data_IF_166997337019
#
_entry.id   IF_166997337019
#
_cell.length_a   1.000
_cell.length_b   1.000
_cell.length_c   1.000
_cell.angle_alpha   90.00
_cell.angle_beta   90.00
_cell.angle_gamma   90.00
#
_symmetry.space_group_name_H-M   'P 1'
#
loop_
_entity.id
_entity.type
_entity.pdbx_description
1 polymer ?
#
# COMPACT_ATOMS: atom_id res chain seq x y z
N UNK A 1 10.14 10.73 13.03
CA UNK A 1 10.85 9.69 13.22
C UNK A 1 11.33 9.74 14.70
N UNK A 2 10.57 9.17 15.05
CA UNK A 2 10.35 8.92 16.99
C UNK A 2 10.74 7.63 17.37
N UNK A 3 11.79 7.91 18.65
CA UNK A 3 12.53 6.18 18.90
C UNK A 3 11.25 4.83 19.39
N UNK A 4 9.96 5.71 19.36
CA UNK A 4 8.53 4.82 19.74
C UNK A 4 7.77 4.44 18.30
N UNK A 5 8.61 4.79 16.83
CA UNK A 5 7.41 3.82 16.36
C UNK A 5 7.81 3.41 15.39
N UNK A 6 6.94 2.36 14.45
CA UNK A 6 6.94 0.96 14.33
C UNK A 6 8.23 0.81 13.55
N UNK A 7 9.19 1.38 13.08
CA UNK A 7 10.59 1.31 12.67
C UNK A 7 11.52 1.68 13.86
N UNK A 8 11.44 2.25 14.60
CA UNK A 8 12.09 3.28 15.72
C UNK A 8 12.63 4.30 15.31
N UNK A 9 11.42 4.93 14.18
CA UNK A 9 12.29 6.49 13.69
C UNK A 9 13.09 6.06 12.68
N UNK A 10 13.47 4.41 12.31
CA UNK A 10 14.48 4.88 11.06
C UNK A 10 13.90 4.46 9.60
N UNK A 11 12.74 4.02 9.49
CA UNK A 11 12.10 3.71 8.11
C UNK A 11 11.38 5.26 7.74
N UNK A 12 10.70 5.75 8.63
CA UNK A 12 10.09 7.46 7.91
C UNK A 12 8.91 6.63 7.24
N UNK A 13 8.21 7.48 6.70
CA UNK A 13 6.68 7.39 5.77
C UNK A 13 6.49 6.10 5.37
N UNK A 14 7.73 5.72 4.66
CA UNK A 14 7.52 5.13 3.13
C UNK A 14 8.01 3.24 3.65
N UNK A 15 8.38 3.37 4.84
CA UNK A 15 9.21 1.90 5.09
C UNK A 15 8.95 1.65 6.30
N UNK A 16 7.07 1.05 6.75
CA UNK A 16 6.54 0.34 7.72
C UNK A 16 6.69 -0.99 7.96
N UNK A 17 6.54 -1.82 8.57
CA UNK A 17 6.23 -3.41 8.65
C UNK A 17 6.01 -3.47 9.40
N UNK A 18 4.73 -4.73 9.47
CA UNK A 18 3.92 -5.46 10.22
C UNK A 18 3.85 -6.90 10.45
N UNK A 19 2.94 -8.00 11.23
CA UNK A 19 2.70 -9.42 10.76
C UNK A 19 2.07 -9.58 9.70
N UNK A 20 2.31 -10.08 8.93
CA UNK A 20 1.76 -10.32 7.64
C UNK A 20 1.49 -8.92 6.40
N UNK A 21 2.15 -7.76 6.89
CA UNK A 21 2.26 -6.63 6.02
C UNK A 21 4.26 -6.58 5.61
N UNK A 22 4.25 -6.19 4.62
CA UNK A 22 5.61 -6.58 4.49
C UNK A 22 6.03 -5.10 3.58
N UNK A 23 5.28 -4.26 4.09
CA UNK A 23 6.05 -2.75 3.89
C UNK A 23 5.78 -1.94 3.13
N UNK A 24 5.91 -0.73 3.24
CA UNK A 24 5.70 0.33 2.01
C UNK A 24 7.11 -0.04 1.82
N UNK A 25 6.92 0.33 0.23
CA UNK A 25 8.37 -0.28 -0.92
C UNK A 25 8.49 1.52 -1.58
N UNK A 26 9.45 1.92 -1.37
CA UNK A 26 9.95 3.15 -2.50
C UNK A 26 10.28 2.91 -3.78
N UNK A 27 11.02 1.77 -3.72
CA UNK A 27 11.05 1.95 -5.49
C UNK A 27 9.61 1.31 -6.11
N UNK A 28 9.88 2.04 -7.04
CA UNK A 28 8.10 1.99 -8.01
C UNK A 28 8.13 0.60 -8.97
N UNK A 29 7.60 -0.65 -8.47
CA UNK A 29 7.39 -1.93 -8.77
C UNK A 29 8.30 -3.18 -8.17
N UNK A 30 8.86 -2.72 -7.65
CA UNK A 30 10.09 -3.73 -6.50
C UNK A 30 9.09 -4.44 -5.67
N UNK A 31 8.18 -4.36 -5.30
CA UNK A 31 7.37 -4.50 -4.39
C UNK A 31 6.26 -6.08 -4.68
N UNK A 32 6.33 -5.97 -6.35
CA UNK A 32 6.01 -6.96 -7.06
C UNK A 32 6.13 -8.23 -7.07
N UNK A 33 7.25 -8.48 -7.60
CA UNK A 33 8.47 -9.36 -7.44
C UNK A 33 8.29 -9.83 -6.02
N UNK A 34 8.33 -9.27 -5.10
CA UNK A 34 8.68 -9.90 -3.60
C UNK A 34 6.80 -10.51 -3.56
N UNK A 35 5.92 -10.06 -3.56
CA UNK A 35 4.61 -10.48 -3.51
C UNK A 35 4.18 -11.66 -3.99
N UNK A 36 5.09 -11.95 -5.15
CA UNK A 36 4.90 -13.03 -5.54
C UNK A 36 5.82 -14.02 -5.49
N UNK A 37 6.49 -13.36 -4.40
CA UNK A 37 7.93 -14.54 -3.70
C UNK A 37 7.15 -15.01 -2.31
N UNK A 38 6.57 -13.68 -1.41
CA UNK A 38 5.69 -14.52 -0.51
C UNK A 38 4.74 -15.37 -0.75
N UNK A 39 3.90 -15.15 -1.82
CA UNK A 39 2.81 -15.95 -2.73
C UNK A 39 3.28 -17.23 -2.58
N UNK A 40 4.89 -17.45 -3.53
CA UNK A 40 5.31 -19.12 -3.55
C UNK A 40 5.79 -19.42 -2.67
N UNK A 41 5.88 -18.64 -1.25
CA UNK A 41 6.54 -19.40 0.12
C UNK A 41 4.85 -20.04 0.56
N UNK A 42 4.13 -19.08 0.95
CA UNK A 42 2.70 -19.60 1.48
C UNK A 42 2.25 -20.97 0.40
N UNK A 43 2.60 -20.82 -0.60
CA UNK A 43 1.67 -22.20 -1.66
C UNK A 43 3.75 -23.28 -0.93
N UNK A 44 4.35 -23.42 -1.11
CA UNK A 44 5.71 -23.59 -0.44
C UNK A 44 5.23 -24.21 0.86
N UNK A 45 4.68 -23.92 1.73
CA UNK A 45 4.37 -24.23 3.10
C UNK A 45 2.92 -24.90 3.09
N UNK A 46 2.73 -24.95 2.02
CA UNK A 46 0.79 -25.25 1.96
C UNK A 46 0.18 -24.79 2.95
N UNK A 47 0.09 -23.10 2.83
CA UNK A 47 -0.43 -22.40 3.92
C UNK A 47 -1.62 -21.75 2.83
N UNK A 48 -3.30 -21.83 3.06
CA UNK A 48 -4.35 -21.20 2.85
C UNK A 48 -4.51 -19.74 2.94
N UNK A 49 -3.22 -19.26 2.43
CA UNK A 49 -3.46 -17.88 2.66
C UNK A 49 -3.06 -17.44 1.01
N UNK A 50 -3.15 -16.50 0.81
CA UNK A 50 -3.01 -15.72 -0.46
C UNK A 50 -2.14 -14.20 -0.35
N UNK A 51 -1.27 -13.68 -0.80
CA UNK A 51 -0.26 -12.85 -1.00
C UNK A 51 -1.09 -11.48 -1.78
N UNK A 52 -1.46 -10.44 -1.62
CA UNK A 52 -2.21 -9.72 -1.99
C UNK A 52 -0.87 -8.86 -2.24
N UNK A 53 -0.91 -8.07 -3.72
CA UNK A 53 0.56 -7.57 -4.12
C UNK A 53 -0.08 -5.98 -4.77
N UNK A 54 -0.19 -5.27 -4.42
CA UNK A 54 -0.56 -3.76 -4.86
C UNK A 54 0.41 -3.30 -5.37
N UNK A 55 0.50 -2.16 -6.23
CA UNK A 55 1.10 -1.66 -7.60
C UNK A 55 0.32 0.01 -7.95
N UNK A 56 0.89 1.02 -8.15
CA UNK A 56 0.09 2.24 -8.64
C UNK A 56 -0.23 2.20 -10.09
N UNK A 57 -1.27 2.86 -10.84
CA UNK A 57 -1.05 2.87 -12.30
C UNK A 57 0.34 3.38 -12.83
N UNK A 58 1.16 4.40 -12.59
CA UNK A 58 2.33 4.27 -13.22
C UNK A 58 3.32 2.92 -12.96
N UNK A 59 3.08 2.32 -11.72
CA UNK A 59 3.97 1.51 -11.65
C UNK A 59 3.13 0.05 -12.38
N UNK A 60 2.70 0.19 -12.98
CA UNK A 60 1.95 -0.81 -13.65
C UNK A 60 2.83 -0.88 -14.95
N UNK A 61 3.83 -0.29 -15.41
CA UNK A 61 4.41 -0.16 -17.02
C UNK A 61 6.18 -0.31 -16.56
N UNK A 62 6.17 -1.38 -15.06
CA UNK A 62 7.67 -1.51 -14.90
C UNK A 62 7.52 -3.46 -15.37
N UNK A 63 8.70 -3.50 -15.81
CA UNK A 63 9.36 -4.61 -16.50
C UNK A 63 9.21 -5.80 -15.95
N UNK A 64 9.67 -5.77 -14.60
CA UNK A 64 10.00 -6.45 -13.49
C UNK A 64 8.10 -7.26 -13.18
N UNK A 65 6.98 -6.61 -13.15
CA UNK A 65 5.66 -6.68 -13.03
C UNK A 65 5.40 -7.98 -14.43
N UNK A 66 5.79 -7.54 -15.56
CA UNK A 66 5.51 -8.38 -16.63
C UNK A 66 6.44 -10.38 -16.08
N UNK A 67 7.49 -10.25 -15.46
CA UNK A 67 8.32 -10.75 -15.06
C UNK A 67 7.45 -11.62 -13.98
N UNK A 68 7.01 -11.07 -13.24
CA UNK A 68 5.85 -11.94 -12.02
C UNK A 68 4.83 -12.02 -12.29
N UNK A 69 4.38 -11.49 -13.22
CA UNK A 69 3.03 -12.46 -13.91
C UNK A 69 3.36 -13.40 -14.93
N UNK A 70 4.54 -13.89 -16.00
CA UNK A 70 4.71 -14.92 -16.27
C UNK A 70 5.01 -16.35 -14.65
N UNK A 71 5.86 -15.73 -13.82
CA UNK A 71 6.68 -16.77 -13.09
C UNK A 71 5.23 -16.89 -12.16
N UNK A 72 4.13 -16.16 -11.56
CA UNK A 72 3.19 -16.44 -11.08
C UNK A 72 2.14 -17.20 -11.46
N UNK A 73 1.92 -16.79 -12.90
CA UNK A 73 0.64 -17.53 -13.75
C UNK A 73 1.87 -19.15 -14.07
N UNK A 74 2.81 -19.15 -14.33
CA UNK A 74 3.74 -20.53 -14.91
C UNK A 74 3.47 -21.52 -13.38
N UNK A 75 3.53 -20.76 -11.92
CA UNK A 75 3.48 -21.83 -11.26
C UNK A 75 1.99 -22.01 -10.05
N UNK A 76 1.31 -21.41 -10.95
CA UNK A 76 0.23 -21.00 -10.19
C UNK A 76 -0.05 -20.54 -8.67
N UNK A 77 0.86 -19.19 -8.69
CA UNK A 77 0.67 -18.78 -6.97
C UNK A 77 -0.50 -18.79 -6.64
N UNK A 78 -1.03 -18.40 -5.54
CA UNK A 78 -2.16 -17.68 -5.14
C UNK A 78 -1.93 -16.28 -4.29
N UNK A 79 -1.26 -15.53 -5.69
CA UNK A 79 -1.14 -13.84 -5.74
C UNK A 79 -2.49 -13.31 -6.77
N UNK A 80 -2.87 -12.12 -5.63
CA UNK A 80 -4.00 -11.04 -6.37
C UNK A 80 -2.72 -10.02 -6.00
N UNK A 81 -3.00 -9.74 -7.84
CA UNK A 81 -2.15 -8.27 -7.91
C UNK A 81 -3.20 -7.48 -7.75
N UNK A 82 -2.94 -6.18 -7.39
CA UNK A 82 -4.26 -4.89 -7.24
C UNK A 82 -3.38 -3.75 -8.21
N UNK A 83 -4.13 -3.26 -8.99
CA UNK A 83 -3.40 -1.89 -9.81
C UNK A 83 -4.18 -1.10 -8.72
N UNK A 84 -3.95 -0.56 -7.91
CA UNK A 84 -4.42 1.14 -7.56
C UNK A 84 -4.48 2.12 -8.40
N UNK A 85 -5.64 2.21 -9.52
CA UNK A 85 -5.73 3.66 -10.04
C UNK A 85 -6.45 4.69 -10.03
N UNK A 86 -4.93 5.71 -9.58
CA UNK A 86 -5.53 6.92 -9.01
C UNK A 86 -5.68 7.94 -10.25
N UNK A 87 -5.64 7.84 -11.50
CA UNK A 87 -5.79 8.31 -12.77
C UNK A 87 -4.10 8.77 -12.79
N UNK A 88 -3.08 9.05 -11.54
CA UNK A 88 -2.10 9.26 -12.19
C UNK A 88 -0.99 8.42 -11.55
N UNK A 89 0.25 8.65 -12.19
CA UNK A 89 1.53 8.25 -11.54
C UNK A 89 2.62 9.78 -11.49
N UNK A 90 2.78 10.30 -10.05
CA UNK A 90 2.96 11.54 -9.75
C UNK A 90 2.22 12.45 -10.54
N UNK A 91 2.79 12.96 -11.21
CA UNK A 91 2.23 13.86 -12.77
C UNK A 91 1.52 13.38 -13.68
N UNK A 92 1.81 12.21 -14.19
CA UNK A 92 1.72 12.28 -15.12
C UNK A 92 -0.06 11.25 -15.73
N UNK A 93 -0.59 11.33 -16.41
CA UNK A 93 -1.82 11.07 -16.77
C UNK A 93 -1.95 9.18 -17.40
N UNK A 94 -2.94 8.39 -16.83
CA UNK A 94 -2.86 7.14 -17.17
C UNK A 94 -2.83 7.17 -18.91
N UNK A 95 -3.64 8.48 -19.54
CA UNK A 95 -3.45 8.00 -20.90
C UNK A 95 -1.83 8.79 -21.93
N UNK A 96 -1.44 8.99 -20.90
CA UNK A 96 -0.35 9.78 -21.28
C UNK A 96 0.89 8.52 -21.26
N UNK A 97 1.38 8.20 -19.91
CA UNK A 97 2.02 7.02 -19.82
C UNK A 97 1.47 5.49 -19.98
N UNK A 98 0.52 5.15 -20.79
CA UNK A 98 0.06 3.65 -21.16
C UNK A 98 -0.24 3.85 -22.17
N UNK A 99 0.09 3.01 -23.11
CA UNK A 99 -0.66 2.95 -24.65
C UNK A 99 -2.09 1.90 -24.57
N UNK A 100 -2.48 1.37 -23.06
CA UNK A 100 -3.69 0.72 -22.84
C UNK A 100 -3.87 1.23 -20.97
N UNK A 101 -4.87 1.62 -21.14
CA UNK A 101 -5.54 1.82 -19.62
C UNK A 101 -6.22 0.88 -18.82
N UNK A 102 -6.50 -0.21 -19.80
CA UNK A 102 -7.13 -0.85 -18.85
C UNK A 102 -6.12 -1.79 -18.32
N UNK A 103 -5.87 -1.86 -17.07
CA UNK A 103 -4.72 -2.23 -15.98
C UNK A 103 -5.42 -3.36 -15.49
N UNK A 104 -6.40 -3.95 -15.61
CA UNK A 104 -6.89 -5.20 -15.22
C UNK A 104 -6.91 -6.66 -16.56
N UNK A 105 -6.21 -6.11 -17.40
CA UNK A 105 -5.82 -6.36 -18.57
C UNK A 105 -4.43 -6.98 -18.70
N UNK A 106 -3.70 -6.01 -18.40
CA UNK A 106 -2.25 -6.07 -18.69
C UNK A 106 -1.48 -7.42 -18.21
N UNK A 107 -2.18 -8.25 -17.41
CA UNK A 107 -1.81 -9.70 -17.36
C UNK A 107 -2.06 -10.82 -18.25
N UNK A 108 -2.15 -10.25 -19.32
CA UNK A 108 -2.30 -11.22 -20.69
C UNK A 108 -3.25 -12.34 -20.26
N UNK A 109 -2.61 -13.46 -20.45
CA UNK A 109 -3.19 -14.67 -19.61
C UNK A 109 -3.21 -15.13 -18.64
N UNK A 110 -3.05 -14.06 -17.62
CA UNK A 110 -3.68 -14.05 -16.35
C UNK A 110 -5.27 -13.02 -16.07
N UNK A 111 -5.93 -13.96 -15.22
CA UNK A 111 -7.81 -13.36 -15.98
C UNK A 111 -7.01 -11.97 -14.54
N UNK A 112 -8.10 -10.68 -15.31
CA UNK A 112 -8.30 -9.52 -14.33
C UNK A 112 -9.88 -9.20 -14.22
N UNK A 113 -10.17 -8.51 -13.10
CA UNK A 113 -11.12 -7.51 -13.03
C UNK A 113 -11.28 -6.24 -12.68
N UNK A 114 -11.93 -5.22 -12.94
CA UNK A 114 -11.88 -3.82 -12.93
C UNK A 114 -13.47 -3.66 -11.80
N UNK A 115 -12.80 -2.82 -10.93
CA UNK A 115 -13.48 -2.44 -9.95
C UNK A 115 -13.86 -1.32 -9.35
N UNK A 116 -14.74 -0.70 -8.77
CA UNK A 116 -15.19 0.89 -8.43
C UNK A 116 -14.34 0.40 -7.06
N UNK A 117 -13.03 1.05 -6.67
CA UNK A 117 -12.40 1.21 -5.88
C UNK A 117 -12.59 2.50 -4.61
N UNK A 118 -13.72 3.30 -5.11
CA UNK A 118 -14.39 4.20 -4.01
C UNK A 118 -15.54 3.57 -3.08
N UNK A 119 -16.21 2.46 -3.62
CA UNK A 119 -17.05 1.71 -3.33
C UNK A 119 -16.20 0.74 -2.25
N UNK A 120 -16.67 1.22 -0.80
CA UNK A 120 -15.86 -0.44 0.41
C UNK A 120 -16.60 -1.86 -0.12
N UNK A 121 -18.09 -1.80 -0.31
CA UNK A 121 -18.33 -3.04 -0.46
C UNK A 121 -17.95 -3.82 -1.80
N UNK A 122 -17.94 -3.05 -2.99
CA UNK A 122 -17.43 -3.52 -4.50
C UNK A 122 -15.98 -4.45 -4.41
N UNK A 123 -14.98 -3.28 -3.43
CA UNK A 123 -13.64 -3.63 -3.23
C UNK A 123 -13.84 -4.90 -1.94
N UNK A 124 -14.64 -4.99 -1.19
CA UNK A 124 -14.68 -6.01 -0.46
C UNK A 124 -15.12 -7.11 -0.94
N UNK A 125 -15.82 -7.44 -1.84
CA UNK A 125 -16.60 -8.63 -2.60
C UNK A 125 -15.53 -9.03 -3.52
N UNK A 126 -15.02 -8.05 -4.63
CA UNK A 126 -14.05 -8.04 -5.28
C UNK A 126 -13.08 -8.82 -4.45
N UNK A 127 -12.29 -8.46 -3.64
CA UNK A 127 -11.36 -9.52 -2.92
C UNK A 127 -11.86 -10.60 -1.72
N UNK A 128 -12.84 -11.27 -1.96
CA UNK A 128 -13.54 -12.38 -1.36
C UNK A 128 -13.10 -13.65 -2.34
N UNK A 129 -13.97 -12.73 -3.55
CA UNK A 129 -14.05 -13.62 -5.01
C UNK A 129 -12.56 -14.02 -5.40
N UNK A 130 -11.46 -13.12 -5.47
CA UNK A 130 -9.74 -13.32 -6.05
C UNK A 130 -9.08 -14.02 -4.94
N UNK A 131 -9.34 -13.80 -3.58
CA UNK A 131 -8.88 -14.89 -2.53
C UNK A 131 -9.39 -16.43 -3.00
N UNK A 132 -10.60 -16.41 -3.38
CA UNK A 132 -11.18 -17.84 -3.46
C UNK A 132 -10.83 -18.64 -4.34
N UNK A 133 -10.65 -16.88 -6.03
CA UNK A 133 -9.83 -17.70 -7.20
C UNK A 133 -8.19 -17.68 -7.32
N UNK A 134 -7.94 -17.33 -6.15
CA UNK A 134 -5.97 -17.03 -5.94
C UNK A 134 -5.74 -18.67 -5.21
N UNK A 135 -6.63 -18.92 -4.50
CA UNK A 135 -6.51 -20.30 -3.72
C UNK A 135 -6.36 -21.74 -4.34
N UNK A 136 -7.42 -21.30 -5.59
CA UNK A 136 -7.91 -22.56 -6.31
C UNK A 136 -7.03 -22.65 -7.87
N UNK A 137 -7.03 -21.28 -8.46
CA UNK A 137 -6.94 -21.10 -10.02
C UNK A 137 -5.71 -20.12 -10.02
N UNK A 138 -4.56 -19.94 -9.56
CA UNK A 138 -3.55 -19.20 -9.17
C UNK A 138 -3.58 -17.83 -9.50
N UNK A 139 -2.84 -16.97 -9.84
CA UNK A 139 -3.03 -15.70 -10.11
C UNK A 139 -3.91 -14.88 -10.10
N UNK A 140 -4.46 -14.04 -10.04
CA UNK A 140 -5.50 -12.67 -10.78
C UNK A 140 -5.44 -11.25 -10.17
N UNK A 141 -5.88 -10.75 -11.28
CA UNK A 141 -5.28 -9.13 -11.49
C UNK A 141 -6.96 -8.47 -10.84
N UNK A 142 -6.93 -7.40 -9.99
CA UNK A 142 -7.88 -6.58 -10.14
C UNK A 142 -7.29 -4.82 -10.19
N UNK A 143 -7.94 -4.50 -11.16
CA UNK A 143 -7.51 -2.59 -11.28
C UNK A 143 -8.81 -1.94 -9.69
N UNK A 144 -8.34 -1.43 -8.84
CA UNK A 144 -8.90 -0.40 -8.46
C UNK A 144 -9.55 0.88 -9.08
N UNK A 145 -10.14 1.00 -9.63
CA UNK A 145 -10.81 2.21 -10.11
C UNK A 145 -10.90 3.52 -9.19
N UNK A 146 -9.65 4.30 -8.07
CA UNK A 146 -9.94 5.37 -6.85
C UNK A 146 -9.25 6.57 -7.69
N UNK A 147 -9.42 7.42 -6.50
CA UNK A 147 -8.58 8.68 -6.37
C UNK A 147 -7.53 9.35 -5.42
N UNK A 148 -6.67 9.98 -5.17
CA UNK A 148 -6.07 10.36 -4.10
C UNK A 148 -6.47 12.34 -4.19
N UNK A 149 -6.95 12.34 -3.63
CA UNK A 149 -7.17 14.32 -2.65
C UNK A 149 -6.31 14.54 -2.82
N UNK A 150 -4.94 14.62 -2.35
CA UNK A 150 -3.48 15.23 -2.48
C UNK A 150 -2.83 14.99 -3.49
N UNK A 151 -1.98 15.95 -3.94
CA UNK A 151 -0.42 15.61 -4.47
C UNK A 151 -0.37 14.22 -4.50
N UNK A 152 0.86 14.38 -5.13
CA UNK A 152 1.60 12.92 -5.26
C UNK A 152 1.99 12.81 -3.57
N UNK A 153 2.98 13.61 -3.48
CA UNK A 153 3.42 13.87 -1.49
C UNK A 153 3.54 15.24 -1.18
N UNK A 154 3.99 15.66 -0.01
CA UNK A 154 3.54 17.00 1.02
C UNK A 154 4.53 17.82 -0.13
N UNK A 155 5.83 17.73 -1.22
CA UNK A 155 5.92 18.35 -2.09
C UNK A 155 5.22 18.83 -3.52
N UNK A 156 4.10 17.96 -4.07
CA UNK A 156 3.43 18.16 -4.95
C UNK A 156 2.26 18.76 -4.63
N UNK A 157 1.76 19.97 -4.91
CA UNK A 157 0.50 21.09 -4.99
C UNK A 157 -0.41 19.70 -5.41
N UNK A 158 -0.26 19.01 -6.75
CA UNK A 158 -1.09 18.61 -7.41
C UNK A 158 -1.88 19.16 -8.39
N UNK A 159 -1.94 20.51 -8.87
CA UNK A 159 -2.49 21.54 -9.21
C UNK A 159 -1.92 21.60 -10.87
N UNK A 160 -0.96 21.07 -11.37
CA UNK A 160 -0.49 21.53 -12.50
C UNK A 160 -0.72 20.66 -13.63
N UNK A 161 -1.27 19.44 -13.07
CA UNK A 161 -2.13 18.18 -14.03
C UNK A 161 -3.12 17.74 -14.10
N UNK A 162 -3.79 18.48 -13.33
CA UNK A 162 -5.10 18.43 -12.99
C UNK A 162 -5.72 19.55 -12.64
N UNK A 163 -7.36 19.32 -13.07
CA UNK A 163 -7.95 20.93 -12.62
C UNK A 163 -8.51 20.42 -10.66
N UNK A 164 -8.79 21.57 -10.21
CA UNK A 164 -9.17 21.64 -8.76
C UNK A 164 -10.70 21.34 -8.62
N UNK A 165 -11.34 21.90 -9.68
CA UNK A 165 -12.85 20.73 -9.94
C UNK A 165 -13.02 19.36 -10.03
N UNK A 166 -11.56 18.68 -10.79
CA UNK A 166 -11.99 17.32 -10.87
C UNK A 166 -11.35 16.30 -9.48
N UNK A 167 -10.91 17.19 -8.40
CA UNK A 167 -10.86 16.98 -6.86
C UNK A 167 -12.02 16.85 -6.35
N UNK A 168 -12.55 18.28 -6.54
CA UNK A 168 -13.46 19.24 -5.69
C UNK A 168 -14.79 17.94 -6.10
N UNK A 169 -15.05 17.67 -6.97
CA UNK A 169 -16.34 16.81 -7.95
C UNK A 169 -15.78 15.43 -7.58
N UNK A 170 -15.03 15.28 -7.36
CA UNK A 170 -14.05 13.76 -6.98
C UNK A 170 -14.70 13.14 -5.34
N UNK A 171 -14.54 14.60 -4.44
CA UNK A 171 -15.07 14.82 -3.03
C UNK A 171 -16.56 14.82 -2.93
N UNK A 172 -17.05 15.15 -3.47
CA UNK A 172 -18.33 15.53 -3.49
C UNK A 172 -19.03 14.39 -3.60
N UNK A 173 -19.01 13.60 -5.18
CA UNK A 173 -19.84 12.61 -5.47
C UNK A 173 -18.97 11.09 -5.12
N UNK A 174 -18.24 11.00 -5.20
CA UNK A 174 -17.60 9.46 -4.42
C UNK A 174 -16.96 9.26 -4.08
N UNK A 175 -16.72 10.10 -2.68
CA UNK A 175 -15.96 10.14 -1.22
C UNK A 175 -16.47 8.71 -0.50
N UNK A 176 -15.95 7.50 -0.50
CA UNK A 176 -15.90 6.43 0.00
C UNK A 176 -16.58 6.38 0.99
N UNK A 177 -16.45 7.26 2.35
CA UNK A 177 -16.74 7.25 3.59
C UNK A 177 -18.10 7.70 3.22
N UNK A 178 -18.26 9.48 2.60
CA UNK A 178 -19.49 9.70 2.73
C UNK A 178 -20.51 8.64 1.70
N UNK A 179 -20.13 7.97 0.99
CA UNK A 179 -21.10 7.32 -0.20
C UNK A 179 -21.57 6.09 0.58
N UNK A 180 -20.46 4.96 1.52
CA UNK A 180 -20.79 4.54 2.58
C UNK A 180 -22.00 5.14 3.70
N UNK A 181 -21.57 6.13 4.18
CA UNK A 181 -22.46 6.44 5.38
C UNK A 181 -23.85 6.77 4.79
N UNK A 182 -24.09 7.39 3.84
CA UNK A 182 -25.43 7.41 2.96
C UNK A 182 -26.33 6.09 2.73
N UNK A 183 -25.51 4.66 2.56
CA UNK A 183 -26.18 3.39 2.56
C UNK A 183 -26.04 3.12 3.45
N UNK A 184 -25.66 3.47 4.75
CA UNK A 184 -25.95 2.58 6.20
C UNK A 184 -27.24 2.95 6.72
N UNK A 185 -27.12 4.87 6.54
CA UNK A 185 -28.32 5.34 6.92
C UNK A 185 -29.44 5.15 6.46
N UNK A 186 -29.64 4.97 4.67
CA UNK A 186 -30.99 4.49 3.78
C UNK A 186 -31.15 3.24 4.36
N UNK A 187 -30.50 2.58 4.64
CA UNK A 187 -30.97 0.63 4.93
C UNK A 187 -30.94 0.67 6.95
N UNK A 188 -31.05 1.85 7.29
CA UNK A 188 -31.68 2.21 8.73
C UNK A 188 -30.43 0.89 9.65
N UNK A 189 -29.08 0.65 9.33
CA UNK A 189 -28.14 0.04 9.94
C UNK A 189 -28.05 0.61 11.08
N UNK A 190 -28.10 2.45 10.90
CA UNK A 190 -27.74 2.93 11.83
C UNK A 190 -27.61 4.67 12.06
N UNK A 191 -27.78 4.77 12.90
CA UNK A 191 -28.57 6.23 13.52
C UNK A 191 -27.57 7.20 12.90
N UNK A 192 -27.77 8.38 12.73
CA UNK A 192 -26.83 9.63 13.00
C UNK A 192 -26.11 9.87 13.92
N UNK A 193 -26.66 9.96 14.91
CA UNK A 193 -26.18 10.08 15.99
C UNK A 193 -25.16 9.37 16.95
N UNK A 194 -25.05 8.08 16.23
CA UNK A 194 -24.47 6.81 16.39
C UNK A 194 -22.65 6.86 15.53
N UNK A 195 -22.80 7.53 14.28
CA UNK A 195 -21.80 7.70 12.98
C UNK A 195 -21.39 9.28 14.14
N UNK A 196 -21.77 9.89 14.71
CA UNK A 196 -20.98 11.07 15.18
C UNK A 196 -20.65 10.86 16.32
N UNK A 197 -20.83 10.00 17.27
CA UNK A 197 -20.01 9.39 17.96
C UNK A 197 -18.78 8.66 17.92
N UNK A 198 -18.86 7.51 16.48
CA UNK A 198 -17.41 7.56 15.86
C UNK A 198 -17.01 8.12 15.34
N UNK A 199 -17.31 9.42 14.75
CA UNK A 199 -16.54 10.69 14.57
C UNK A 199 -15.33 11.61 15.86
N UNK A 200 -16.30 11.86 16.90
CA UNK A 200 -15.77 12.42 17.71
C UNK A 200 -14.91 10.88 18.24
N UNK A 201 -15.38 10.20 18.64
CA UNK A 201 -13.97 9.09 18.74
C UNK A 201 -12.89 8.33 18.14
N UNK A 202 -12.74 8.81 17.22
CA UNK A 202 -11.60 8.68 16.04
C UNK A 202 -10.85 10.10 16.41
N UNK A 203 -11.33 11.26 16.26
CA UNK A 203 -10.59 12.47 16.22
C UNK A 203 -10.04 12.70 17.98
N UNK A 204 -10.81 12.12 18.83
CA UNK A 204 -9.92 11.93 19.96
C UNK A 204 -8.52 11.36 19.98
N UNK A 205 -8.78 9.86 19.20
CA UNK A 205 -7.97 8.77 19.38
C UNK A 205 -6.73 9.67 18.08
N UNK A 206 -6.77 10.26 17.54
CA UNK A 206 -5.95 11.04 16.06
C UNK A 206 -4.95 11.82 17.18
N UNK A 207 -5.76 12.89 17.69
CA UNK A 207 -5.39 13.76 18.28
C UNK A 207 -4.33 13.43 19.76
N UNK A 208 -4.70 12.49 20.28
CA UNK A 208 -4.22 11.81 21.63
C UNK A 208 -2.67 10.71 20.78
N UNK A 209 -2.68 10.15 19.17
CA UNK A 209 -1.71 9.51 18.73
C UNK A 209 -0.82 10.83 18.34
N UNK A 210 -0.78 11.76 17.70
CA UNK A 210 -0.59 13.08 16.98
C UNK A 210 0.37 13.93 18.37
N UNK A 211 -0.49 13.62 19.59
CA UNK A 211 0.39 14.70 20.47
C UNK A 211 1.29 13.61 21.32
N UNK A 212 1.29 12.28 21.27
CA UNK A 212 2.55 11.67 21.87
C UNK A 212 3.29 11.71 20.96
N UNK A 213 3.24 11.14 19.08
CA UNK A 213 4.38 10.92 18.39
C UNK A 213 5.20 12.54 18.42
N UNK A 214 4.49 13.55 18.79
CA UNK A 214 5.38 15.04 18.64
C UNK A 214 6.32 15.13 20.25
N UNK A 215 5.54 14.20 21.15
CA UNK A 215 5.86 14.30 22.67
C UNK A 215 7.06 13.34 22.49
N UNK A 216 7.43 12.33 22.06
CA UNK A 216 8.24 11.15 22.42
C UNK A 216 9.67 11.48 21.89
N UNK A 217 10.79 10.97 22.83
CA UNK A 217 11.87 11.30 22.26
C UNK A 217 12.47 10.67 20.66
N UNK A 218 13.21 11.26 20.15
CA UNK A 218 14.16 11.04 19.31
C UNK A 218 15.01 9.79 19.60
N UNK A 219 15.17 8.90 18.98
CA UNK A 219 16.26 8.01 18.74
C UNK A 219 17.29 8.49 19.04
N UNK A 220 18.25 7.80 20.38
CA UNK A 220 19.35 8.20 21.00
C UNK A 220 20.44 7.72 19.68
N UNK A 221 21.43 8.18 19.13
CA UNK A 221 22.49 8.56 18.94
C UNK A 221 23.64 6.75 18.43
N UNK A 222 23.40 6.13 19.81
CA UNK A 222 23.99 4.65 20.21
C UNK A 222 23.29 4.06 18.89
N UNK A 223 22.18 4.39 18.55
CA UNK A 223 20.98 3.46 18.13
C UNK A 223 21.23 3.38 16.78
N UNK A 224 22.08 4.21 15.72
CA UNK A 224 22.07 4.59 14.48
C UNK A 224 22.89 3.17 13.53
N UNK A 225 23.81 2.22 14.06
CA UNK A 225 24.57 1.33 13.87
C UNK A 225 23.79 0.45 14.05
N UNK A 226 22.51 0.17 14.59
CA UNK A 226 21.97 -1.08 14.96
C UNK A 226 20.99 -1.90 13.84
N UNK A 227 21.14 -3.12 14.12
CA UNK A 227 19.78 -4.01 12.57
C UNK A 227 20.26 -3.70 11.58
N UNK A 228 21.43 -3.75 10.98
CA UNK A 228 21.80 -4.18 10.04
C UNK A 228 21.92 -5.23 9.54
N UNK A 229 22.47 -6.38 10.48
CA UNK A 229 22.49 -8.00 10.44
C UNK A 229 21.37 -8.36 11.52
N UNK A 230 20.38 -9.74 11.23
CA UNK A 230 19.57 -10.17 12.06
C UNK A 230 20.47 -10.72 13.29
N UNK A 231 21.67 -11.35 12.83
CA UNK A 231 22.79 -12.30 13.78
C UNK A 231 23.92 -11.25 12.99
N UNK A 232 24.45 -10.34 13.79
CA UNK A 232 26.00 -9.99 13.35
C UNK A 232 27.20 -10.82 14.29
N UNK A 233 28.42 -10.69 14.15
CA UNK A 233 29.30 -10.85 15.13
C UNK A 233 29.28 -10.11 16.24
N UNK A 234 29.75 -10.92 17.11
CA UNK A 234 30.09 -9.92 18.56
C UNK A 234 30.72 -8.83 18.12
N UNK A 235 32.19 -8.78 17.40
CA UNK A 235 32.77 -7.90 17.24
C UNK A 235 32.51 -7.32 15.81
N UNK A 236 31.27 -7.15 15.48
CA UNK A 236 30.63 -6.17 14.23
C UNK A 236 30.94 -4.36 14.68
N UNK A 237 31.64 -3.83 13.90
CA UNK A 237 31.84 -2.60 14.07
C UNK A 237 31.35 -2.19 12.72
N UNK A 238 30.73 -0.79 12.52
CA UNK A 238 30.35 -0.35 11.48
C UNK A 238 31.20 0.98 11.54
N UNK A 239 31.89 1.15 10.45
CA UNK A 239 32.50 2.79 10.68
C UNK A 239 31.64 3.82 10.58
N UNK A 240 32.09 4.77 10.78
CA UNK A 240 31.58 6.15 11.26
C UNK A 240 31.90 7.09 10.26
N UNK A 241 31.55 8.36 10.15
CA UNK A 241 31.98 9.77 8.97
C UNK A 241 34.08 9.82 8.88
N UNK A 242 34.21 9.20 10.13
CA UNK A 242 35.37 9.66 10.64
C UNK A 242 36.12 7.95 10.73
N UNK A 243 37.20 7.88 9.61
CA UNK A 243 37.37 6.35 9.96
C UNK A 243 37.91 5.93 11.53
N UNK A 244 38.18 6.79 12.19
CA UNK A 244 38.65 6.22 13.61
C UNK A 244 37.60 6.08 14.64
N UNK A 245 36.10 6.36 13.97
CA UNK A 245 34.98 6.32 14.44
C UNK A 245 34.80 4.53 14.49
N UNK A 246 34.31 3.72 15.24
CA UNK A 246 34.49 2.38 15.14
C UNK A 246 32.68 2.10 15.98
N UNK A 247 31.80 1.69 15.44
CA UNK A 247 30.58 1.91 16.92
C UNK A 247 30.13 -0.03 16.78
N UNK A 248 30.24 -0.60 18.16
CA UNK A 248 29.74 -1.81 17.88
C UNK A 248 28.20 -1.65 17.27
N UNK A 249 27.95 -2.58 16.43
CA UNK A 249 26.29 -3.01 16.31
C UNK A 249 25.51 -3.98 16.17
N UNK A 250 24.94 -3.80 17.04
CA UNK A 250 23.87 -4.56 17.98
C UNK A 250 22.62 -4.85 17.04
#
# INVERSE_FOLDING_TARGET
GRASGCAKGKGGSMHMYTKNFYGGNGIVGAQVPLGAGIAFGLKYENKPNICVTLYGDGAANQGQLFEAYNMAKLWNLPCVFVCENNGYGMGTSVERASASTDYYSRGDYIPGMRIDGMDVLAVREATKFAREYALNNGPILIEAATYRYHGHSMSDPGTSYRAREEIKEMRETRDPITVFRRKILECNLVTPEELKKVDIEVDKEIDKAADQAKKDPEIPLGELYNNIYIHPDPDYTVRGCDPSIRVISH
#
